data_IF_307673735126
#
_entry.id   IF_307673735126
#
_cell.length_a   1.000
_cell.length_b   1.000
_cell.length_c   1.000
_cell.angle_alpha   90.00
_cell.angle_beta   90.00
_cell.angle_gamma   90.00
#
_symmetry.space_group_name_H-M   'P 1'
#
loop_
_entity.id
_entity.type
_entity.pdbx_description
1 polymer ?
#
# COMPACT_ATOMS: atom_id res chain seq x y z
N UNK A 1 -4.92 34.41 -38.33
CA UNK A 1 -5.62 33.93 -37.10
C UNK A 1 -4.67 32.64 -36.41
N UNK A 2 -3.25 32.41 -36.39
CA UNK A 2 -2.32 30.83 -35.74
C UNK A 2 -2.99 30.70 -34.75
N UNK A 3 -4.11 29.47 -34.73
CA UNK A 3 -3.93 28.90 -33.58
C UNK A 3 -3.07 27.90 -33.00
N UNK A 4 -2.05 28.10 -31.69
CA UNK A 4 -1.26 27.78 -31.51
C UNK A 4 -1.77 25.73 -31.53
N UNK A 5 -1.13 25.12 -31.20
CA UNK A 5 -2.10 23.82 -30.91
C UNK A 5 -1.69 23.15 -29.65
N UNK A 6 -2.75 23.76 -28.91
CA UNK A 6 -2.66 23.13 -27.56
C UNK A 6 -2.86 21.75 -27.11
N UNK A 7 -2.78 20.81 -28.01
CA UNK A 7 -2.41 19.46 -27.37
C UNK A 7 -1.04 18.82 -27.86
N UNK A 8 -0.03 19.72 -28.14
CA UNK A 8 1.28 19.25 -28.14
C UNK A 8 1.67 19.66 -26.48
N UNK A 9 1.74 20.47 -25.83
CA UNK A 9 2.57 20.83 -24.44
C UNK A 9 2.13 19.66 -23.48
N UNK A 10 0.89 18.99 -23.50
CA UNK A 10 -0.08 18.11 -22.80
C UNK A 10 0.79 16.38 -23.31
N UNK A 11 1.58 16.04 -24.15
CA UNK A 11 2.13 15.35 -24.81
C UNK A 11 3.73 15.15 -24.49
N UNK A 12 4.01 16.01 -24.36
CA UNK A 12 5.42 16.61 -24.17
C UNK A 12 5.26 16.32 -22.48
N UNK A 13 4.66 16.57 -21.66
CA UNK A 13 4.93 16.77 -20.15
C UNK A 13 4.79 15.42 -19.84
N UNK A 14 3.81 14.74 -20.66
CA UNK A 14 3.30 13.10 -20.01
C UNK A 14 4.18 12.25 -20.40
N UNK A 15 5.46 12.67 -21.95
CA UNK A 15 6.56 11.66 -22.24
C UNK A 15 7.69 12.12 -20.86
N UNK A 16 7.78 13.49 -20.80
CA UNK A 16 8.75 13.71 -19.71
C UNK A 16 8.49 13.35 -18.27
N UNK A 17 6.93 13.07 -17.82
CA UNK A 17 6.89 12.36 -16.69
C UNK A 17 6.89 11.23 -16.12
N UNK A 18 6.39 10.07 -17.79
CA UNK A 18 6.43 8.92 -17.45
C UNK A 18 8.32 8.46 -17.89
N UNK A 19 8.85 9.51 -18.10
CA UNK A 19 10.35 8.85 -18.63
C UNK A 19 11.64 9.35 -17.06
N UNK A 20 10.52 9.91 -16.13
CA UNK A 20 11.83 10.09 -14.72
C UNK A 20 11.95 9.05 -14.17
N UNK A 21 12.87 8.62 -13.57
CA UNK A 21 13.11 7.53 -13.00
C UNK A 21 12.28 7.82 -11.27
N UNK A 22 11.52 6.73 -11.47
CA UNK A 22 10.48 7.17 -9.61
C UNK A 22 11.18 6.41 -8.75
N UNK A 23 10.63 6.12 -7.64
CA UNK A 23 10.45 5.31 -6.30
C UNK A 23 9.19 5.99 -5.69
N UNK A 24 8.81 4.45 -5.99
CA UNK A 24 7.14 4.15 -4.92
C UNK A 24 6.98 3.59 -3.78
N UNK A 25 6.82 4.85 -3.12
CA UNK A 25 6.62 4.19 -1.66
C UNK A 25 5.62 4.08 -0.75
N UNK A 26 4.46 4.51 -1.65
CA UNK A 26 3.52 4.32 -0.87
C UNK A 26 2.36 3.19 -1.32
N UNK A 27 2.42 2.54 -1.69
CA UNK A 27 1.60 1.55 -2.53
C UNK A 27 1.26 0.16 -2.13
N UNK A 28 -0.24 0.07 -1.73
CA UNK A 28 -0.78 -1.65 -1.27
C UNK A 28 -0.56 -2.37 -2.80
N UNK A 29 -0.14 -3.60 -2.46
CA UNK A 29 0.03 -4.40 -3.56
C UNK A 29 -1.30 -5.00 -3.83
N UNK A 30 -2.23 -4.99 -3.37
CA UNK A 30 -4.11 -5.37 -3.09
C UNK A 30 -4.55 -4.29 -3.91
N UNK A 31 -4.15 -3.69 -3.60
CA UNK A 31 -5.18 -2.24 -4.26
C UNK A 31 -4.02 -1.60 -6.01
N UNK A 32 -2.83 -2.13 -6.16
CA UNK A 32 -2.29 -1.94 -7.55
C UNK A 32 -2.83 -2.91 -8.59
N UNK A 33 -3.47 -3.93 -8.12
CA UNK A 33 -3.64 -4.87 -9.27
C UNK A 33 -4.14 -4.05 -10.71
N UNK A 34 -3.21 -4.17 -11.60
CA UNK A 34 -3.93 -3.70 -12.86
C UNK A 34 -4.97 -4.26 -13.45
N UNK A 35 -5.72 -3.36 -14.09
CA UNK A 35 -7.29 -3.68 -14.48
C UNK A 35 -7.26 -5.28 -15.28
N UNK A 36 -6.17 -5.20 -16.22
CA UNK A 36 -6.51 -6.25 -17.01
C UNK A 36 -6.15 -7.70 -15.92
N UNK A 37 -5.13 -7.71 -15.27
CA UNK A 37 -4.91 -8.90 -13.75
C UNK A 37 -6.09 -9.44 -13.31
N UNK A 38 -6.61 -7.85 -12.82
CA UNK A 38 -7.94 -8.14 -11.88
C UNK A 38 -9.42 -8.56 -12.70
N UNK A 39 -9.23 -8.74 -13.81
CA UNK A 39 -10.48 -9.26 -14.89
C UNK A 39 -9.86 -10.69 -14.86
N UNK A 40 -8.44 -10.75 -15.23
CA UNK A 40 -8.17 -12.46 -15.40
C UNK A 40 -8.27 -13.31 -13.67
N UNK A 41 -8.01 -12.70 -12.57
CA UNK A 41 -8.38 -13.13 -11.49
C UNK A 41 -10.13 -13.50 -10.87
N UNK A 42 -10.74 -12.54 -11.94
CA UNK A 42 -12.47 -12.75 -11.49
C UNK A 42 -12.32 -13.98 -12.66
N UNK A 43 -11.92 -13.82 -13.30
CA UNK A 43 -12.70 -15.19 -14.75
C UNK A 43 -11.98 -16.21 -14.49
N UNK A 44 -10.90 -16.35 -13.75
CA UNK A 44 -10.20 -17.61 -13.22
C UNK A 44 -11.61 -18.07 -12.17
N UNK A 45 -12.27 -17.47 -11.24
CA UNK A 45 -13.00 -18.46 -10.46
C UNK A 45 -14.72 -17.68 -11.71
N UNK A 46 -14.64 -17.95 -11.95
CA UNK A 46 -16.00 -18.48 -12.81
C UNK A 46 -16.81 -16.89 -13.24
N UNK A 47 -15.79 -15.95 -12.87
CA UNK A 47 -16.72 -14.60 -13.08
C UNK A 47 -17.53 -13.87 -11.44
N UNK A 48 -18.34 -12.92 -12.32
CA UNK A 48 -18.46 -12.16 -10.85
C UNK A 48 -20.12 -11.50 -11.79
N UNK A 49 -21.65 -11.82 -11.06
CA UNK A 49 -22.28 -11.79 -11.88
C UNK A 49 -22.80 -9.70 -11.76
N UNK A 50 -22.06 -9.44 -11.05
CA UNK A 50 -22.03 -7.54 -10.51
C UNK A 50 -21.12 -7.23 -11.71
N UNK A 51 -20.30 -7.96 -11.92
CA UNK A 51 -19.43 -7.13 -13.06
C UNK A 51 -19.04 -8.00 -14.63
N UNK A 52 -20.23 -8.28 -15.76
CA UNK A 52 -20.13 -9.66 -16.21
C UNK A 52 -19.14 -8.91 -17.43
N UNK A 53 -18.63 -7.71 -17.79
CA UNK A 53 -17.51 -7.24 -18.24
C UNK A 53 -16.57 -6.61 -18.12
N UNK A 54 -15.29 -6.01 -18.60
CA UNK A 54 -14.78 -5.26 -18.48
C UNK A 54 -15.37 -3.96 -18.00
N UNK A 55 -16.01 -3.80 -18.95
CA UNK A 55 -16.65 -2.62 -18.52
C UNK A 55 -17.27 -2.31 -17.27
N UNK A 56 -18.19 -3.55 -17.05
CA UNK A 56 -19.09 -2.84 -15.49
C UNK A 56 -17.69 -3.27 -14.50
N UNK A 57 -16.80 -3.71 -14.73
CA UNK A 57 -15.59 -3.79 -13.73
C UNK A 57 -14.70 -2.84 -13.57
N UNK A 58 -15.09 -1.75 -14.56
CA UNK A 58 -14.41 -0.66 -14.77
C UNK A 58 -15.06 0.60 -13.75
N UNK A 59 -16.23 0.01 -14.44
CA UNK A 59 -17.47 1.55 -13.55
C UNK A 59 -17.51 0.78 -12.10
N UNK A 60 -17.33 -0.13 -11.53
CA UNK A 60 -17.56 -0.47 -10.09
C UNK A 60 -15.88 -0.51 -9.23
N UNK A 61 -14.62 0.35 -10.01
CA UNK A 61 -13.63 0.65 -9.46
C UNK A 61 -14.31 2.21 -9.56
N UNK A 62 -14.81 2.72 -9.63
CA UNK A 62 -15.45 4.59 -9.35
C UNK A 62 -16.34 4.82 -7.83
N UNK A 63 -15.87 5.42 -7.39
CA UNK A 63 -16.64 5.12 -5.92
C UNK A 63 -16.34 6.77 -5.64
N UNK A 64 -17.47 6.96 -4.34
CA UNK A 64 -18.16 8.23 -4.38
C UNK A 64 -17.20 9.12 -3.13
N UNK A 65 -16.97 8.17 -2.18
CA UNK A 65 -16.47 8.41 -0.81
C UNK A 65 -15.46 7.42 -0.61
N UNK A 66 -14.83 7.23 0.85
CA UNK A 66 -13.70 6.57 1.63
C UNK A 66 -14.52 4.72 1.77
N UNK A 67 -15.98 5.28 2.31
CA UNK A 67 -17.08 4.02 2.67
C UNK A 67 -16.71 3.02 1.39
N UNK A 68 -17.05 3.79 0.26
CA UNK A 68 -17.79 2.88 -0.81
C UNK A 68 -16.33 2.06 -1.40
N UNK A 69 -15.25 3.08 -1.05
CA UNK A 69 -14.15 2.68 -1.76
C UNK A 69 -13.61 1.73 -0.66
N UNK A 70 -13.47 1.44 0.60
CA UNK A 70 -13.71 0.46 1.69
C UNK A 70 -14.60 -0.85 1.22
N UNK A 71 -15.91 -0.58 0.78
CA UNK A 71 -17.07 -1.99 0.19
C UNK A 71 -16.11 -2.59 -1.07
N UNK A 72 -15.75 -1.56 -1.96
CA UNK A 72 -15.23 -1.86 -2.93
C UNK A 72 -13.87 -2.78 -3.22
N UNK A 73 -12.92 -2.31 -1.97
CA UNK A 73 -11.35 -2.63 -1.79
C UNK A 73 -11.70 -4.22 -1.31
N UNK A 74 -12.43 -4.49 -0.13
CA UNK A 74 -13.69 -5.81 0.37
C UNK A 74 -13.64 -6.62 -0.63
N UNK A 75 -14.76 -6.33 -1.68
CA UNK A 75 -15.19 -6.96 -2.37
C UNK A 75 -14.24 -7.50 -3.35
N UNK A 76 -13.43 -6.72 -3.47
CA UNK A 76 -12.06 -7.02 -4.84
C UNK A 76 -11.08 -7.79 -4.47
N UNK A 77 -10.80 -7.56 -3.13
CA UNK A 77 -9.77 -8.95 -2.09
C UNK A 77 -10.35 -9.57 -2.01
N UNK A 78 -11.87 -10.38 -2.65
CA UNK A 78 -12.38 -11.45 -2.15
C UNK A 78 -11.69 -12.38 -3.07
N UNK A 79 -11.06 -12.16 -4.70
CA UNK A 79 -10.96 -12.85 -5.54
C UNK A 79 -9.06 -13.12 -5.37
N UNK A 80 -8.74 -12.99 -4.11
CA UNK A 80 -7.27 -13.12 -3.91
C UNK A 80 -7.77 -14.88 -3.09
N UNK A 81 -7.78 -16.01 -3.50
CA UNK A 81 -7.92 -16.90 -2.16
C UNK A 81 -6.46 -17.92 -2.02
N UNK A 82 -5.41 -18.27 -3.25
CA UNK A 82 -4.41 -18.94 -3.24
C UNK A 82 -3.42 -18.05 -3.32
N UNK A 83 -2.06 -18.52 -3.04
CA UNK A 83 -1.00 -18.04 -3.23
C UNK A 83 -0.40 -17.99 -4.50
N UNK A 84 -0.63 -18.47 -5.44
CA UNK A 84 -0.92 -18.44 -6.59
C UNK A 84 -1.51 -17.28 -7.20
N UNK A 85 -2.39 -16.90 -6.80
CA UNK A 85 -3.10 -15.10 -6.89
C UNK A 85 -2.48 -14.25 -6.49
N UNK A 86 -1.59 -14.34 -5.42
CA UNK A 86 -0.39 -13.31 -4.40
C UNK A 86 0.72 -13.57 -6.02
N UNK A 87 1.12 -14.36 -6.14
CA UNK A 87 2.08 -14.64 -7.16
C UNK A 87 1.87 -14.05 -9.17
N UNK A 88 0.75 -14.15 -9.15
CA UNK A 88 -0.09 -13.37 -10.21
C UNK A 88 0.14 -11.94 -10.13
N UNK A 89 -0.42 -11.19 -9.12
CA UNK A 89 -0.81 -10.18 -9.05
C UNK A 89 0.40 -9.42 -8.78
N UNK A 90 1.59 -10.01 -7.63
CA UNK A 90 2.48 -9.47 -7.61
C UNK A 90 3.81 -9.46 -9.14
N UNK A 91 3.56 -10.26 -9.72
CA UNK A 91 4.21 -9.90 -11.32
C UNK A 91 3.39 -9.01 -12.05
N UNK A 92 2.34 -8.78 -12.03
CA UNK A 92 1.73 -8.19 -13.13
C UNK A 92 1.82 -6.34 -12.84
N UNK A 93 1.53 -6.37 -11.07
CA UNK A 93 2.18 -4.96 -10.34
C UNK A 93 3.42 -4.81 -11.04
N UNK A 94 4.66 -5.54 -10.74
CA UNK A 94 5.78 -5.24 -10.56
C UNK A 94 6.33 -4.97 -12.26
N UNK A 95 5.23 -5.60 -13.54
CA UNK A 95 5.29 -5.45 -14.59
C UNK A 95 4.82 -3.37 -14.87
N UNK A 96 3.88 -3.64 -14.21
CA UNK A 96 3.36 -1.89 -13.90
C UNK A 96 4.37 -1.14 -13.55
N UNK A 97 4.86 -1.12 -12.63
CA UNK A 97 5.48 -0.42 -11.93
C UNK A 97 6.41 0.10 -12.91
N UNK A 98 7.45 -1.13 -13.83
CA UNK A 98 8.39 -0.79 -14.56
C UNK A 98 8.03 -0.02 -15.88
N UNK A 99 6.36 -0.43 -16.51
CA UNK A 99 5.97 0.72 -17.89
C UNK A 99 6.13 2.03 -17.22
N UNK A 100 6.10 2.30 -15.70
CA UNK A 100 5.68 3.62 -15.46
C UNK A 100 7.21 4.42 -14.94
N UNK A 101 8.33 3.50 -15.41
CA UNK A 101 9.71 3.98 -14.95
C UNK A 101 10.34 4.03 -13.67
N UNK A 102 9.06 2.88 -12.47
CA UNK A 102 9.54 3.11 -11.25
C UNK A 102 10.65 2.14 -11.21
N UNK A 103 11.89 2.43 -10.82
CA UNK A 103 12.63 1.83 -10.32
C UNK A 103 13.60 0.90 -9.24
N UNK A 104 12.72 1.48 -8.31
CA UNK A 104 12.02 1.07 -6.83
C UNK A 104 10.84 1.10 -6.06
N UNK A 105 10.85 0.38 -5.28
CA UNK A 105 9.26 0.24 -4.91
C UNK A 105 9.36 -0.28 -3.43
N UNK A 106 8.42 -0.16 -2.33
CA UNK A 106 8.34 -0.44 -1.47
C UNK A 106 6.71 -0.65 -1.14
N UNK A 107 6.43 -2.38 -1.32
CA UNK A 107 5.18 -2.10 -1.23
C UNK A 107 4.30 -2.98 0.13
N UNK A 108 3.21 -2.04 0.84
CA UNK A 108 2.86 -2.73 1.63
C UNK A 108 1.85 -4.14 1.11
N UNK A 109 1.78 -4.80 1.97
CA UNK A 109 1.11 -6.00 2.13
C UNK A 109 0.23 -6.40 3.48
N UNK A 110 -0.95 -6.81 3.42
CA UNK A 110 -1.81 -6.74 4.65
C UNK A 110 -1.97 -8.42 5.41
N UNK A 111 -0.88 -9.07 5.56
CA UNK A 111 -1.05 -10.86 5.57
C UNK A 111 -2.43 -11.20 6.94
N UNK A 112 -2.87 -10.36 7.47
CA UNK A 112 -3.56 -10.40 8.73
C UNK A 112 -5.16 -10.46 7.88
N UNK A 113 -5.74 -10.10 6.97
CA UNK A 113 -6.23 -10.05 6.00
C UNK A 113 -6.77 -11.30 5.26
N UNK A 114 -5.72 -12.25 4.76
CA UNK A 114 -6.18 -13.42 4.42
C UNK A 114 -5.94 -14.42 5.74
N UNK A 115 -5.61 -14.41 6.88
CA UNK A 115 -5.58 -15.39 7.91
C UNK A 115 -6.85 -16.23 7.77
N UNK A 116 -7.93 -15.84 7.46
CA UNK A 116 -9.25 -16.38 7.76
C UNK A 116 -9.42 -17.44 6.24
N UNK A 117 -8.55 -17.30 5.40
CA UNK A 117 -8.41 -17.90 4.49
C UNK A 117 -7.46 -19.25 4.50
N UNK A 118 -7.01 -19.21 5.72
CA UNK A 118 -5.82 -20.33 5.99
C UNK A 118 -4.44 -19.91 5.11
N UNK A 119 -4.21 -18.54 4.46
CA UNK A 119 -3.08 -18.50 4.01
C UNK A 119 -2.44 -17.60 5.16
N UNK A 120 -1.16 -18.73 5.53
CA UNK A 120 0.10 -17.99 6.21
C UNK A 120 0.50 -16.96 6.07
N UNK A 121 0.83 -16.14 6.75
CA UNK A 121 1.13 -14.94 6.43
C UNK A 121 3.18 -15.03 5.63
N UNK A 122 4.00 -15.92 6.16
CA UNK A 122 5.24 -16.51 5.82
C UNK A 122 4.94 -16.75 4.45
N UNK A 123 4.32 -17.73 4.24
CA UNK A 123 4.02 -18.56 2.63
C UNK A 123 2.93 -17.38 1.28
N UNK A 124 2.59 -16.36 2.72
CA UNK A 124 1.90 -14.94 1.46
C UNK A 124 3.26 -14.57 1.12
N UNK A 125 4.15 -14.14 1.92
CA UNK A 125 5.53 -13.33 1.90
C UNK A 125 5.84 -13.76 0.78
N UNK A 126 6.46 -15.27 0.45
CA UNK A 126 6.57 -15.83 -0.23
C UNK A 126 6.63 -15.68 -1.79
N UNK A 127 4.97 -16.22 -1.58
CA UNK A 127 4.35 -16.06 -3.05
C UNK A 127 4.48 -14.95 -3.78
N UNK A 128 3.98 -13.96 -3.08
CA UNK A 128 4.58 -12.13 -3.47
C UNK A 128 5.72 -11.91 -4.08
N UNK A 129 7.21 -12.72 -3.04
CA UNK A 129 8.24 -12.48 -3.74
C UNK A 129 8.56 -12.94 -5.05
N UNK A 130 8.25 -14.19 -5.05
CA UNK A 130 8.15 -14.85 -6.44
C UNK A 130 7.57 -14.38 -7.65
N UNK A 131 6.71 -13.77 -7.36
CA UNK A 131 6.11 -12.82 -8.29
C UNK A 131 6.75 -11.30 -8.36
N UNK A 132 7.10 -10.96 -7.96
CA UNK A 132 8.43 -9.77 -7.85
C UNK A 132 9.41 -10.13 -8.71
N UNK A 133 10.25 -11.26 -8.28
CA UNK A 133 11.43 -11.71 -8.66
C UNK A 133 11.48 -11.80 -10.04
N UNK A 134 10.64 -12.17 -10.80
CA UNK A 134 10.64 -12.09 -12.32
C UNK A 134 10.88 -11.07 -12.84
N UNK A 135 10.82 -9.77 -12.18
CA UNK A 135 11.27 -8.40 -12.66
C UNK A 135 12.26 -7.42 -12.33
N UNK A 136 13.56 -8.49 -12.66
CA UNK A 136 14.43 -7.73 -11.55
C UNK A 136 14.73 -6.46 -12.17
N UNK A 137 14.59 -5.81 -12.56
CA UNK A 137 14.76 -4.56 -13.57
C UNK A 137 14.48 -3.57 -12.48
N UNK A 138 13.06 -3.77 -11.67
CA UNK A 138 12.49 -2.68 -10.36
C UNK A 138 13.56 -3.51 -9.12
N UNK A 139 14.04 -2.91 -7.92
CA UNK A 139 14.09 -3.10 -6.65
C UNK A 139 12.57 -2.66 -5.60
N UNK A 140 11.94 -4.27 -5.69
CA UNK A 140 10.99 -4.38 -4.88
C UNK A 140 11.25 -4.72 -3.32
N UNK A 141 10.42 -3.85 -2.53
CA UNK A 141 10.72 -4.79 -0.87
C UNK A 141 9.32 -4.67 -0.20
N UNK A 142 9.43 -5.25 0.88
CA UNK A 142 8.16 -4.97 1.10
C UNK A 142 7.52 -4.63 2.27
N UNK A 143 6.28 -4.53 3.15
CA UNK A 143 6.26 -3.47 4.36
C UNK A 143 5.16 -4.20 4.72
N UNK A 144 5.12 -4.69 5.59
CA UNK A 144 3.85 -5.66 6.30
C UNK A 144 3.32 -5.03 7.19
N UNK A 145 1.43 -4.95 6.19
CA UNK A 145 0.61 -3.47 7.17
C UNK A 145 0.05 -4.41 8.21
N UNK A 146 0.21 -3.75 9.45
CA UNK A 146 -0.52 -3.43 10.42
C UNK A 146 -1.66 -3.15 10.71
N UNK A 147 -2.67 -3.82 9.90
CA UNK A 147 -4.14 -3.63 10.37
C UNK A 147 -4.50 -3.05 11.60
N UNK A 148 -4.71 -2.16 11.66
CA UNK A 148 -5.05 -0.98 13.19
C UNK A 148 -6.40 -1.75 13.67
N UNK A 149 -7.95 -2.03 12.74
CA UNK A 149 -8.72 -2.27 13.39
C UNK A 149 -8.68 -3.73 14.03
N UNK A 150 -7.77 -4.60 13.93
CA UNK A 150 -7.39 -5.65 14.70
C UNK A 150 -6.65 -5.20 15.98
N UNK A 151 -6.67 -4.19 16.10
CA UNK A 151 -5.97 -3.77 17.47
C UNK A 151 -3.89 -4.20 17.55
N UNK A 152 -3.66 -3.92 18.95
CA UNK A 152 -2.11 -3.78 18.96
C UNK A 152 -1.91 -5.26 19.10
N UNK A 153 -2.57 -5.85 19.91
CA UNK A 153 -2.31 -7.67 20.08
C UNK A 153 -2.16 -8.36 19.18
N UNK A 154 -3.20 -8.16 17.72
CA UNK A 154 -2.83 -8.60 16.51
C UNK A 154 -1.55 -8.44 15.85
N UNK A 155 -1.38 -6.95 15.87
CA UNK A 155 -0.61 -6.06 15.22
C UNK A 155 1.09 -6.93 15.78
N UNK A 156 1.08 -7.11 16.78
CA UNK A 156 2.56 -7.63 17.99
C UNK A 156 2.38 -9.19 17.01
N UNK A 157 1.74 -10.14 16.62
CA UNK A 157 2.01 -11.68 16.39
C UNK A 157 2.11 -11.28 14.74
N UNK A 158 1.43 -10.07 13.86
CA UNK A 158 1.63 -9.83 12.32
C UNK A 158 3.31 -9.70 12.53
N UNK A 159 4.07 -8.74 13.84
CA UNK A 159 5.37 -8.00 13.53
C UNK A 159 6.15 -9.36 13.82
N UNK A 160 5.89 -10.59 14.72
CA UNK A 160 6.59 -11.59 14.53
C UNK A 160 6.60 -12.38 13.67
N UNK A 161 5.20 -12.91 12.64
CA UNK A 161 5.09 -13.53 11.80
C UNK A 161 6.24 -12.69 10.21
N UNK A 162 6.11 -11.93 10.31
CA UNK A 162 7.18 -10.60 9.52
C UNK A 162 8.57 -10.67 9.58
N UNK A 163 8.60 -10.97 10.61
CA UNK A 163 10.10 -11.17 11.47
C UNK A 163 10.71 -12.37 11.05
N UNK A 164 10.25 -13.11 11.22
CA UNK A 164 9.80 -14.77 10.71
C UNK A 164 10.42 -14.91 8.92
N UNK A 165 9.50 -14.04 8.66
CA UNK A 165 9.48 -14.05 6.81
C UNK A 165 10.04 -13.19 6.11
N UNK A 166 10.92 -12.59 7.10
CA UNK A 166 11.80 -11.30 6.57
C UNK A 166 12.45 -11.71 5.24
N UNK A 167 13.20 -12.64 5.19
CA UNK A 167 14.26 -13.04 4.18
C UNK A 167 13.55 -13.19 2.41
N UNK A 168 12.08 -13.08 3.03
CA UNK A 168 11.33 -12.63 1.57
C UNK A 168 11.48 -10.90 1.09
N UNK A 169 12.16 -10.42 1.93
CA UNK A 169 12.51 -9.18 1.86
C UNK A 169 11.29 -8.55 1.88
N UNK A 170 10.83 -8.41 3.16
CA UNK A 170 10.44 -7.53 4.51
C UNK A 170 11.39 -6.87 4.69
N UNK A 171 11.02 -5.42 4.75
CA UNK A 171 12.03 -4.31 5.28
C UNK A 171 11.65 -3.57 6.55
N UNK A 172 10.18 -3.30 6.58
CA UNK A 172 9.61 -2.26 7.55
C UNK A 172 7.94 -3.25 7.72
N UNK A 173 7.42 -2.66 8.45
CA UNK A 173 6.14 -2.48 8.85
C UNK A 173 5.28 -1.05 8.51
N UNK A 174 4.00 -1.03 8.77
CA UNK A 174 3.25 -0.28 8.10
C UNK A 174 1.62 0.12 9.20
N UNK A 175 1.29 0.99 8.83
CA UNK A 175 -0.10 0.60 10.08
C UNK A 175 -1.03 1.52 9.09
N UNK A 176 -2.27 0.68 8.65
CA UNK A 176 -3.09 1.00 7.74
C UNK A 176 -4.46 0.84 8.40
N UNK A 177 -5.86 1.37 7.72
CA UNK A 177 -7.33 0.45 8.23
C UNK A 177 -7.57 2.34 8.78
N UNK A 178 -8.70 1.54 9.90
CA UNK A 178 -9.29 2.61 10.22
C UNK A 178 -8.95 3.70 10.66
N UNK A 179 -8.07 4.59 10.61
CA UNK A 179 -7.30 5.75 11.17
C UNK A 179 -8.45 6.63 12.60
N UNK A 180 -9.64 6.69 11.43
CA UNK A 180 -10.45 7.65 12.85
C UNK A 180 -11.10 6.94 13.71
N UNK A 181 -11.04 5.36 14.15
CA UNK A 181 -11.08 4.60 14.97
C UNK A 181 -10.52 4.04 16.05
N UNK A 182 -9.46 4.11 15.58
CA UNK A 182 -7.91 3.11 16.10
C UNK A 182 -6.92 4.11 16.49
N UNK A 183 -6.44 5.30 17.09
CA UNK A 183 -5.75 5.99 17.12
C UNK A 183 -4.16 5.21 17.13
N UNK A 184 -3.12 5.67 16.72
CA UNK A 184 -1.99 5.43 16.67
C UNK A 184 -1.07 4.95 18.30
N UNK A 185 -1.47 5.58 18.66
CA UNK A 185 -0.62 5.12 20.34
C UNK A 185 -0.85 4.10 20.85
N UNK A 186 -1.83 3.43 20.86
CA UNK A 186 -1.96 1.68 21.08
C UNK A 186 -0.86 1.10 20.94
N UNK A 187 0.21 1.45 19.68
CA UNK A 187 0.81 0.32 18.80
C UNK A 187 2.49 1.09 19.20
N UNK A 188 2.44 1.80 20.19
CA UNK A 188 3.75 2.13 20.47
C UNK A 188 4.69 1.19 20.68
N UNK A 189 4.60 -0.17 21.22
CA UNK A 189 5.11 -0.76 22.08
C UNK A 189 5.17 -1.76 20.65
N UNK A 190 4.60 -2.05 19.83
CA UNK A 190 4.51 -2.75 18.65
C UNK A 190 5.63 -2.13 17.66
N UNK A 191 5.45 -1.26 17.70
CA UNK A 191 6.49 -0.23 16.98
C UNK A 191 8.06 -0.22 17.36
N UNK A 192 7.81 -0.15 19.15
CA UNK A 192 9.14 -0.34 19.48
C UNK A 192 10.14 -1.03 19.23
N UNK A 193 9.37 -2.60 19.11
CA UNK A 193 9.63 -3.70 19.12
C UNK A 193 9.98 -3.68 17.55
N UNK A 194 9.51 -3.61 16.51
CA UNK A 194 9.78 -3.20 15.03
C UNK A 194 11.35 -2.88 15.11
N UNK A 195 11.63 -1.27 15.95
CA UNK A 195 12.79 -0.85 15.84
C UNK A 195 13.71 -2.09 16.03
N UNK A 196 13.48 -2.30 17.37
CA UNK A 196 14.43 -3.21 17.96
C UNK A 196 14.85 -4.44 17.25
N UNK A 197 13.56 -5.10 16.59
CA UNK A 197 14.26 -6.25 15.44
C UNK A 197 14.79 -5.59 14.21
N UNK A 198 14.98 -4.12 13.67
CA UNK A 198 15.91 -3.37 12.80
C UNK A 198 14.81 -3.40 11.49
N UNK A 199 13.61 -3.53 12.01
CA UNK A 199 12.24 -3.15 10.84
C UNK A 199 12.45 -1.21 10.52
N UNK A 200 12.28 -0.99 9.38
CA UNK A 200 11.80 0.44 9.17
C UNK A 200 10.09 0.58 9.73
N UNK A 201 9.70 1.53 9.83
CA UNK A 201 8.53 1.96 10.55
C UNK A 201 7.60 3.11 9.59
N UNK A 202 6.49 2.85 8.95
CA UNK A 202 5.58 3.63 8.43
C UNK A 202 4.49 4.00 9.17
N UNK A 203 3.54 4.59 8.97
CA UNK A 203 2.20 4.44 9.43
C UNK A 203 1.14 5.78 8.28
N UNK A 204 -0.20 4.94 8.51
CA UNK A 204 -0.83 5.94 7.72
C UNK A 204 -1.50 7.11 8.46
N UNK A 205 -1.28 8.35 8.18
CA UNK A 205 -1.64 9.44 9.20
C UNK A 205 -2.14 10.36 8.88
N UNK A 206 -3.09 11.39 9.19
CA UNK A 206 -3.94 12.77 8.80
C UNK A 206 -4.70 12.71 7.79
N UNK A 207 -5.23 10.98 6.91
CA UNK A 207 -5.69 10.82 6.09
C UNK A 207 -7.54 10.91 6.40
N UNK A 208 -7.83 10.82 7.34
CA UNK A 208 -9.32 10.53 7.83
C UNK A 208 -9.19 10.49 9.38
N UNK A 209 -8.24 11.05 10.09
CA UNK A 209 -7.88 12.02 11.29
C UNK A 209 -7.54 13.30 10.90
N UNK A 210 -7.29 14.16 11.77
CA UNK A 210 -6.83 15.33 11.89
C UNK A 210 -5.32 15.03 12.12
N UNK A 211 -4.30 16.51 12.64
CA UNK A 211 -2.73 16.74 12.30
C UNK A 211 -2.55 15.92 14.22
N UNK A 212 -3.08 15.69 14.49
CA UNK A 212 -3.06 15.07 16.22
C UNK A 212 -2.32 13.59 15.62
N UNK A 213 -3.11 12.77 14.70
CA UNK A 213 -2.97 11.44 14.38
C UNK A 213 -1.19 11.59 14.14
N UNK A 214 -1.06 12.67 13.03
CA UNK A 214 0.18 12.30 12.39
C UNK A 214 1.62 12.94 13.64
N UNK A 215 1.08 13.84 14.43
CA UNK A 215 1.62 14.33 15.79
C UNK A 215 2.05 12.74 16.49
N UNK A 216 0.83 12.10 16.98
CA UNK A 216 1.47 10.83 17.46
C UNK A 216 1.84 9.75 16.86
N UNK A 217 2.00 9.74 15.64
CA UNK A 217 3.03 8.80 14.82
C UNK A 217 4.05 8.93 14.64
N UNK A 218 4.88 10.87 14.42
CA UNK A 218 5.86 10.83 14.66
C UNK A 218 6.45 10.70 16.20
N UNK A 219 5.91 11.38 17.04
CA UNK A 219 6.03 11.07 18.60
C UNK A 219 5.76 9.99 19.12
N UNK A 220 4.64 9.34 19.23
CA UNK A 220 4.49 7.76 19.92
C UNK A 220 4.82 7.15 19.24
N UNK A 221 4.65 6.87 17.39
CA UNK A 221 5.44 5.40 16.64
C UNK A 221 6.98 5.87 16.76
N UNK A 222 7.20 7.05 16.20
CA UNK A 222 8.57 7.10 16.68
C UNK A 222 9.19 6.46 14.91
N UNK A 223 7.94 6.68 13.60
CA UNK A 223 8.50 6.51 12.41
C UNK A 223 9.25 6.78 11.54
N UNK A 224 9.84 6.18 10.12
CA UNK A 224 10.91 6.89 9.73
C UNK A 224 10.19 8.03 8.69
N UNK A 225 9.13 7.50 8.70
CA UNK A 225 8.06 8.22 7.41
C UNK A 225 6.69 7.92 7.59
N UNK A 226 5.69 9.05 6.88
CA UNK A 226 4.10 9.32 7.04
C UNK A 226 3.69 9.16 5.75
N UNK A 227 2.62 7.98 5.73
CA UNK A 227 2.07 8.44 4.59
C UNK A 227 0.51 9.20 4.38
N UNK A 228 0.38 9.81 3.42
CA UNK A 228 -0.46 11.20 3.36
C UNK A 228 -0.25 12.24 4.21
N UNK A 229 -0.58 12.36 5.32
CA UNK A 229 -0.40 13.20 6.39
C UNK A 229 -0.80 14.69 5.67
N UNK A 230 -2.22 14.73 4.84
CA UNK A 230 -2.66 15.64 4.38
C UNK A 230 -2.93 16.77 5.33
N UNK A 231 -3.22 16.13 6.68
CA UNK A 231 -3.95 16.69 7.24
C UNK A 231 -3.12 17.70 8.24
N UNK A 232 -1.61 17.46 8.17
CA UNK A 232 -0.36 17.84 8.79
C UNK A 232 -1.07 19.24 9.14
N UNK A 233 -1.41 20.21 8.08
CA UNK A 233 -1.19 21.83 7.67
C UNK A 233 -2.21 22.67 8.48
N UNK A 234 -3.07 21.62 9.54
CA UNK A 234 -4.01 21.70 10.45
C UNK A 234 -3.00 22.45 11.83
N UNK A 235 -2.00 22.39 11.79
CA UNK A 235 -1.08 22.44 12.80
C UNK A 235 0.47 22.96 12.45
N UNK A 236 0.61 24.11 12.60
CA UNK A 236 1.62 24.86 11.99
C UNK A 236 3.22 24.40 13.42
N UNK A 237 3.05 23.92 14.17
CA UNK A 237 4.42 23.39 15.09
C UNK A 237 3.99 22.26 14.47
N UNK A 238 3.14 21.31 14.45
CA UNK A 238 3.99 19.76 13.36
C UNK A 238 4.42 20.20 12.36
N UNK A 239 4.23 21.18 11.63
CA UNK A 239 5.05 21.19 10.20
C UNK A 239 6.22 21.49 10.03
N UNK A 240 6.84 22.32 11.58
CA UNK A 240 7.87 22.87 11.56
C UNK A 240 8.33 21.61 12.47
N UNK A 241 7.87 21.06 13.28
CA UNK A 241 8.52 19.76 13.41
C UNK A 241 8.70 18.66 12.33
N UNK A 242 8.27 18.19 11.66
CA UNK A 242 8.03 17.24 10.44
C UNK A 242 9.43 18.07 9.24
N UNK A 243 9.39 19.45 9.07
CA UNK A 243 10.41 20.40 8.51
C UNK A 243 12.29 20.22 9.14
N UNK A 244 12.20 20.02 10.70
CA UNK A 244 13.20 20.10 11.19
C UNK A 244 13.63 18.44 11.25
N UNK A 245 13.05 17.74 11.59
CA UNK A 245 13.29 16.33 11.32
C UNK A 245 13.33 15.53 10.18
N UNK A 246 12.97 16.34 8.92
CA UNK A 246 13.11 15.94 7.61
C UNK A 246 12.03 14.86 7.63
N UNK A 247 11.27 14.46 8.12
CA UNK A 247 10.17 13.57 7.63
C UNK A 247 9.75 13.40 6.30
N UNK A 248 9.83 12.14 5.48
CA UNK A 248 9.35 12.17 4.41
C UNK A 248 7.62 12.08 4.53
N UNK A 249 7.19 12.30 3.58
CA UNK A 249 5.64 12.53 3.45
C UNK A 249 5.11 11.81 2.11
N UNK A 250 4.32 10.74 1.91
CA UNK A 250 4.22 9.66 1.15
C UNK A 250 2.64 9.60 0.39
#
# INVERSE_FOLDING_TARGET
MNSLPKHTHGQKLRRWLNSLPKAELHLHLEGAIPLNALWSLIQKYGGDPSVPTELHLRQRLTYADFPDFIETWIWKNSFLRTYDDFTFIAEKVAQDLLRQNILYAELFFSPSRFADRGLEPAELAAAIRKGLDKISVCEIWLIADLVRDHGPSQAALTLNEAAAARHHGIVGIGLGGSEHRFPPEPFAEVYAEARRLGFKTSAHAGEASGSDSVRSSVVSLQVDRLGHATRAEEDRALLKLLNEQRTPLE
#
